data_IF_100806083897
#
_entry.id   IF_100806083897
#
_cell.length_a   1.000
_cell.length_b   1.000
_cell.length_c   1.000
_cell.angle_alpha   90.00
_cell.angle_beta   90.00
_cell.angle_gamma   90.00
#
_symmetry.space_group_name_H-M   'P 1'
#
loop_
_entity.id
_entity.type
_entity.pdbx_description
1 polymer ?
#
# COMPACT_ATOMS: atom_id res chain seq x y z
N UNK A 1 -3.05 -9.68 7.88
CA UNK A 1 -1.70 -8.44 8.11
C UNK A 1 -0.37 -9.99 7.71
N UNK A 2 0.02 -9.58 6.36
CA UNK A 2 1.10 -10.71 5.82
C UNK A 2 2.15 -9.55 5.49
N UNK A 3 3.40 -10.11 6.86
CA UNK A 3 4.25 -8.96 6.71
C UNK A 3 5.63 -9.39 5.47
N UNK A 4 5.73 -8.14 4.85
CA UNK A 4 6.34 -7.92 3.33
C UNK A 4 7.21 -8.64 3.19
N UNK A 5 8.21 -8.77 4.27
CA UNK A 5 9.69 -9.47 4.27
C UNK A 5 9.51 -11.04 4.50
N UNK A 6 8.04 -11.63 4.69
CA UNK A 6 8.10 -12.98 4.81
C UNK A 6 7.60 -13.87 3.46
N UNK A 7 7.88 -13.23 2.54
CA UNK A 7 7.26 -13.89 2.00
C UNK A 7 7.85 -15.00 0.84
N UNK A 8 7.70 -16.01 0.90
CA UNK A 8 8.48 -17.38 0.43
C UNK A 8 8.47 -17.15 -1.32
N UNK A 9 10.38 -17.24 -1.91
CA UNK A 9 10.99 -17.05 -2.96
C UNK A 9 10.86 -18.28 -3.66
N UNK A 10 10.95 -18.53 -4.99
CA UNK A 10 11.95 -19.18 -5.74
C UNK A 10 13.20 -19.24 -5.60
N UNK A 11 14.11 -19.76 -5.21
CA UNK A 11 15.58 -19.74 -4.68
C UNK A 11 16.23 -19.38 -6.60
N UNK A 12 15.81 -20.48 -7.34
CA UNK A 12 16.81 -20.56 -8.38
C UNK A 12 16.51 -19.31 -9.50
N UNK A 13 14.73 -19.26 -9.41
CA UNK A 13 14.48 -18.07 -10.05
C UNK A 13 15.27 -16.63 -9.77
N UNK A 14 15.28 -16.74 -8.79
CA UNK A 14 15.74 -14.96 -7.90
C UNK A 14 17.63 -15.11 -8.28
N UNK A 15 17.83 -16.13 -8.08
CA UNK A 15 19.17 -16.02 -8.18
C UNK A 15 19.45 -15.85 -9.70
N UNK A 16 18.76 -16.67 -10.87
CA UNK A 16 18.73 -16.51 -12.56
C UNK A 16 18.21 -14.82 -12.73
N UNK A 17 17.59 -14.46 -12.18
CA UNK A 17 17.01 -13.47 -12.89
C UNK A 17 17.25 -11.93 -12.22
N UNK A 18 18.03 -12.34 -10.90
CA UNK A 18 18.11 -10.78 -9.75
C UNK A 18 17.00 -9.88 -9.85
N UNK A 19 17.58 -8.71 -9.99
CA UNK A 19 16.73 -7.74 -9.67
C UNK A 19 15.35 -7.82 -11.19
N UNK A 20 15.75 -8.55 -12.20
CA UNK A 20 14.68 -9.13 -13.14
C UNK A 20 13.56 -9.75 -12.46
N UNK A 21 13.29 -10.32 -11.70
CA UNK A 21 12.44 -11.38 -10.85
C UNK A 21 11.42 -10.24 -10.68
N UNK A 22 11.97 -9.15 -9.99
CA UNK A 22 10.87 -7.97 -8.90
C UNK A 22 9.91 -7.55 -10.17
N UNK A 23 10.49 -7.32 -11.83
CA UNK A 23 9.43 -6.79 -12.54
C UNK A 23 8.67 -7.90 -12.92
N UNK A 24 9.30 -9.14 -13.01
CA UNK A 24 8.18 -10.29 -13.76
C UNK A 24 8.32 -11.16 -12.25
N UNK A 25 7.06 -11.00 -11.33
CA UNK A 25 7.74 -11.95 -9.82
C UNK A 25 6.56 -13.16 -10.21
N UNK A 26 6.86 -14.03 -9.64
CA UNK A 26 6.84 -15.26 -9.80
C UNK A 26 6.87 -15.79 -7.96
N UNK A 27 5.26 -16.88 -7.64
CA UNK A 27 5.08 -17.04 -6.37
C UNK A 27 3.46 -18.35 -6.36
N UNK A 28 3.55 -18.44 -5.04
CA UNK A 28 2.59 -19.21 -4.83
C UNK A 28 1.35 -19.27 -4.80
N UNK A 29 1.08 -17.81 -4.80
CA UNK A 29 -0.33 -17.74 -4.56
C UNK A 29 -1.63 -17.08 -5.51
N UNK A 30 -2.43 -17.19 -4.85
CA UNK A 30 -3.92 -17.16 -5.81
C UNK A 30 -3.75 -16.38 -7.26
N UNK A 31 -3.25 -15.53 -7.11
CA UNK A 31 -2.77 -14.63 -8.57
C UNK A 31 -1.71 -14.92 -9.27
N UNK A 32 -1.53 -14.59 -10.08
CA UNK A 32 -0.19 -14.64 -10.79
C UNK A 32 0.12 -13.62 -11.02
N UNK A 33 1.43 -12.54 -11.95
CA UNK A 33 1.83 -11.37 -12.32
C UNK A 33 1.38 -12.00 -13.74
N UNK A 34 0.45 -10.71 -14.70
CA UNK A 34 0.18 -11.05 -15.83
C UNK A 34 0.98 -10.03 -17.05
N UNK A 35 0.73 -8.64 -16.70
CA UNK A 35 1.90 -7.68 -16.97
C UNK A 35 1.21 -6.09 -16.13
N UNK A 36 2.12 -4.93 -16.48
CA UNK A 36 2.38 -4.03 -15.84
C UNK A 36 1.18 -3.06 -16.64
N UNK A 37 0.17 -2.24 -16.07
CA UNK A 37 -0.53 -1.34 -16.96
C UNK A 37 0.17 -0.30 -17.00
N UNK A 38 0.45 0.37 -17.98
CA UNK A 38 0.78 1.37 -18.16
C UNK A 38 0.42 2.97 -18.76
N UNK A 39 0.52 3.41 -18.64
CA UNK A 39 -0.02 5.20 -18.76
C UNK A 39 0.64 5.50 -20.52
N UNK A 40 0.23 6.71 -21.85
CA UNK A 40 0.35 6.85 -22.86
C UNK A 40 1.48 7.17 -22.55
N UNK A 41 2.77 7.24 -21.70
CA UNK A 41 3.93 7.38 -21.46
C UNK A 41 4.62 6.33 -21.55
N UNK A 42 4.03 5.23 -21.37
CA UNK A 42 4.82 4.02 -20.82
C UNK A 42 5.28 4.14 -19.65
N UNK A 43 5.04 4.97 -18.70
CA UNK A 43 5.08 4.36 -17.83
C UNK A 43 4.58 3.54 -16.63
N UNK A 44 4.53 2.67 -15.77
CA UNK A 44 4.37 1.75 -15.00
C UNK A 44 2.80 2.59 -14.16
N UNK A 45 2.00 2.11 -14.35
CA UNK A 45 0.77 2.85 -14.03
C UNK A 45 0.33 1.92 -12.81
N UNK A 46 0.17 0.43 -13.09
CA UNK A 46 0.02 -0.14 -12.05
C UNK A 46 0.03 -1.78 -12.90
N UNK A 47 -0.81 -2.92 -12.25
CA UNK A 47 -0.40 -4.38 -11.78
C UNK A 47 -1.56 -4.86 -12.88
N UNK A 48 -1.67 -5.81 -13.69
CA UNK A 48 -3.02 -6.62 -13.73
C UNK A 48 -1.85 -8.04 -13.08
N UNK A 49 -2.85 -8.90 -12.31
CA UNK A 49 -3.00 -9.97 -12.24
C UNK A 49 -3.66 -11.37 -12.50
N UNK A 50 -3.70 -12.70 -12.79
CA UNK A 50 -4.39 -13.61 -13.04
C UNK A 50 -4.40 -14.52 -12.41
N UNK A 51 -5.69 -15.31 -12.45
CA UNK A 51 -6.08 -16.16 -11.56
C UNK A 51 -4.92 -17.40 -11.81
N UNK A 52 -4.15 -17.85 -10.45
CA UNK A 52 -3.57 -19.01 -10.30
C UNK A 52 -4.90 -20.28 -10.71
N UNK A 53 -4.79 -20.95 -11.48
CA UNK A 53 -5.41 -22.37 -11.94
C UNK A 53 -4.72 -23.43 -10.68
N UNK A 54 -3.60 -23.48 -10.76
CA UNK A 54 -2.75 -24.39 -9.99
C UNK A 54 -2.86 -23.95 -8.64
N UNK A 55 -3.59 -22.98 -7.86
CA UNK A 55 -3.69 -22.46 -6.68
C UNK A 55 -3.95 -23.45 -5.52
N UNK A 56 -3.62 -24.38 -4.43
CA UNK A 56 -3.55 -25.29 -3.65
C UNK A 56 -4.62 -24.45 -2.47
N UNK A 57 -5.00 -23.24 -2.15
CA UNK A 57 -5.66 -23.53 -1.37
C UNK A 57 -7.14 -23.18 -2.10
N UNK A 58 -7.83 -23.47 -3.43
CA UNK A 58 -8.80 -23.75 -4.21
C UNK A 58 -9.04 -22.51 -4.82
N UNK A 59 -10.05 -22.70 -5.91
CA UNK A 59 -10.00 -21.85 -7.57
C UNK A 59 -10.65 -20.26 -6.19
N UNK A 60 -9.39 -19.05 -6.50
CA UNK A 60 -10.04 -18.16 -6.07
C UNK A 60 -11.48 -17.75 -7.53
N UNK A 61 -11.92 -16.87 -7.01
CA UNK A 61 -13.28 -16.76 -7.43
C UNK A 61 -13.31 -15.33 -8.72
N UNK A 62 -12.41 -14.79 -8.47
CA UNK A 62 -12.34 -13.53 -9.58
C UNK A 62 -11.19 -14.34 -10.88
N UNK A 63 -11.46 -13.63 -12.11
CA UNK A 63 -10.45 -13.89 -13.18
C UNK A 63 -9.24 -13.28 -13.20
N UNK A 64 -9.25 -11.96 -12.85
CA UNK A 64 -8.01 -11.34 -12.42
C UNK A 64 -8.66 -9.82 -11.29
N UNK A 65 -7.14 -9.35 -11.32
CA UNK A 65 -7.08 -8.47 -10.21
C UNK A 65 -6.34 -7.81 -10.85
N UNK A 66 -6.56 -6.05 -10.57
CA UNK A 66 -6.30 -5.06 -11.26
C UNK A 66 -5.79 -3.74 -10.08
N UNK A 67 -4.73 -3.16 -9.56
CA UNK A 67 -4.32 -2.38 -8.62
C UNK A 67 -3.58 -1.42 -9.49
N UNK A 68 -4.01 0.00 -9.81
CA UNK A 68 -3.83 1.30 -9.89
C UNK A 68 -3.78 1.95 -8.75
N UNK A 69 -2.86 2.98 -8.50
CA UNK A 69 -2.75 4.38 -8.03
C UNK A 69 -3.13 5.58 -8.58
N UNK A 70 -3.48 5.57 -9.61
CA UNK A 70 -4.22 6.81 -10.91
C UNK A 70 -5.25 6.43 -10.76
N UNK A 71 -6.24 5.37 -10.23
CA UNK A 71 -7.76 5.55 -10.11
C UNK A 71 -8.49 6.46 -9.66
N UNK A 72 -9.39 6.80 -10.06
CA UNK A 72 -9.60 8.13 -9.85
C UNK A 72 -11.56 7.97 -8.97
N UNK A 73 -12.14 8.93 -8.21
CA UNK A 73 -13.23 8.80 -8.07
C UNK A 73 -14.07 8.68 -8.84
N UNK A 74 -14.25 9.36 -10.11
CA UNK A 74 -15.41 8.95 -11.40
C UNK A 74 -15.26 8.13 -12.06
N UNK A 75 -13.90 7.29 -11.53
CA UNK A 75 -13.72 5.96 -12.29
C UNK A 75 -14.66 4.75 -11.35
N UNK A 76 -14.94 4.95 -10.17
CA UNK A 76 -15.47 4.70 -9.15
C UNK A 76 -17.13 4.38 -9.03
N UNK A 77 -17.10 6.09 -9.51
CA UNK A 77 -18.62 6.28 -9.39
C UNK A 77 -18.95 5.48 -11.14
N UNK A 78 -18.60 5.43 -11.63
CA UNK A 78 -18.64 5.06 -13.09
C UNK A 78 -18.49 3.75 -13.39
N UNK A 79 -18.68 2.41 -12.20
CA UNK A 79 -18.69 1.17 -12.32
C UNK A 79 -17.17 0.57 -13.16
N UNK A 80 -15.99 1.50 -13.06
CA UNK A 80 -14.94 0.70 -13.51
C UNK A 80 -14.10 0.64 -12.55
N UNK A 81 -14.28 0.41 -11.03
CA UNK A 81 -13.23 0.31 -10.25
C UNK A 81 -14.33 -0.60 -9.10
N UNK A 82 -14.06 -1.18 -8.48
CA UNK A 82 -14.76 -2.17 -7.54
C UNK A 82 -14.42 -1.76 -6.30
N UNK A 83 -13.35 -1.06 -6.03
CA UNK A 83 -12.93 -0.99 -4.54
C UNK A 83 -11.72 0.24 -4.85
N UNK A 84 -12.21 1.32 -3.60
CA UNK A 84 -10.90 2.68 -4.01
C UNK A 84 -11.08 2.72 -2.02
N UNK A 85 -9.69 3.61 -1.67
CA UNK A 85 -9.86 3.95 -0.24
C UNK A 85 -10.91 5.10 0.00
N UNK A 86 -11.23 5.33 1.15
CA UNK A 86 -12.22 6.39 1.58
C UNK A 86 -11.63 8.09 0.86
N UNK A 87 -12.15 8.74 -0.19
CA UNK A 87 -10.69 9.88 -0.62
C UNK A 87 -11.71 11.06 0.36
N UNK A 88 -12.86 10.97 0.04
CA UNK A 88 -13.82 12.13 0.44
C UNK A 88 -15.15 12.22 1.29
N UNK A 89 -15.45 12.80 2.21
CA UNK A 89 -16.86 12.91 2.54
C UNK A 89 -18.16 12.28 1.66
N UNK A 90 -18.22 12.93 0.39
CA UNK A 90 -19.09 12.32 -0.44
C UNK A 90 -19.29 10.76 -0.09
N UNK A 91 -18.05 9.71 -0.61
CA UNK A 91 -18.29 8.56 -0.28
C UNK A 91 -18.48 8.30 1.57
N UNK A 92 -18.24 8.64 2.37
CA UNK A 92 -18.49 8.41 3.47
C UNK A 92 -20.39 8.47 3.50
N UNK A 93 -20.82 9.12 3.08
CA UNK A 93 -22.36 9.98 2.77
C UNK A 93 -23.04 8.80 1.86
N UNK A 94 -22.42 8.17 0.91
CA UNK A 94 -22.82 7.33 -0.27
C UNK A 94 -23.48 5.82 0.69
N UNK A 95 -24.72 4.88 -0.27
CA UNK A 95 -25.20 4.15 0.04
C UNK A 95 -23.98 2.76 0.00
N UNK A 96 -22.73 3.17 -0.53
CA UNK A 96 -22.08 1.94 -1.40
C UNK A 96 -21.71 1.24 0.26
N UNK A 97 -20.64 0.34 0.29
CA UNK A 97 -20.40 -0.75 1.44
C UNK A 97 -18.85 0.20 1.95
N UNK A 98 -18.97 0.45 3.23
CA UNK A 98 -17.58 1.06 3.68
C UNK A 98 -17.49 -0.04 4.65
N UNK A 99 -15.63 -0.86 4.57
CA UNK A 99 -15.11 -1.32 5.28
C UNK A 99 -13.51 -0.59 5.83
N UNK A 100 -14.28 -0.97 7.39
CA UNK A 100 -12.90 -0.29 7.88
C UNK A 100 -12.41 -1.48 8.78
N UNK A 101 -11.27 -1.30 8.27
CA UNK A 101 -9.96 -2.60 9.40
C UNK A 101 -9.71 -1.75 10.57
N UNK A 102 -8.83 -2.47 11.51
CA UNK A 102 -8.54 -1.73 13.13
C UNK A 102 -6.87 -1.15 12.18
N UNK A 103 -6.96 0.35 12.96
CA UNK A 103 -5.68 1.02 13.16
C UNK A 103 -4.68 0.68 13.23
N UNK A 104 -4.00 -0.39 12.45
CA UNK A 104 -2.52 -1.02 13.05
C UNK A 104 -1.55 0.19 12.47
N UNK A 105 -1.71 1.05 12.44
CA UNK A 105 -0.34 2.18 12.38
C UNK A 105 -0.19 2.84 13.39
N UNK A 106 1.11 2.80 14.08
CA UNK A 106 1.79 3.26 14.82
C UNK A 106 2.80 4.19 14.22
N UNK A 107 2.61 5.67 14.60
CA UNK A 107 3.79 6.82 13.75
C UNK A 107 4.30 6.83 14.90
N UNK A 108 5.60 7.32 14.67
CA UNK A 108 6.90 8.12 15.40
C UNK A 108 7.92 8.69 14.81
N UNK A 109 8.00 9.73 15.31
CA UNK A 109 9.26 10.75 15.12
C UNK A 109 10.59 9.96 15.58
N UNK A 110 11.41 9.40 14.88
CA UNK A 110 12.24 8.71 14.95
C UNK A 110 13.62 10.03 14.85
N UNK A 111 14.57 9.96 15.97
CA UNK A 111 16.06 10.49 16.06
C UNK A 111 17.24 9.77 15.87
N UNK A 112 18.38 10.09 15.12
CA UNK A 112 19.04 9.68 15.22
C UNK A 112 20.19 10.05 16.14
N UNK A 113 20.25 8.80 17.06
CA UNK A 113 21.19 8.96 18.21
C UNK A 113 22.99 9.49 17.65
N UNK A 114 23.24 9.27 16.59
CA UNK A 114 24.27 9.19 16.12
C UNK A 114 24.79 10.62 15.71
N UNK A 115 24.22 12.14 15.42
CA UNK A 115 24.27 12.93 14.71
C UNK A 115 23.99 14.07 15.94
N UNK A 116 25.40 14.85 16.09
CA UNK A 116 25.52 15.67 16.71
C UNK A 116 23.82 17.44 16.04
N UNK A 117 23.07 17.73 17.08
CA UNK A 117 23.48 17.43 19.14
C UNK A 117 22.47 16.76 18.91
N UNK A 118 21.95 15.59 17.86
CA UNK A 118 20.60 15.05 18.32
C UNK A 118 21.17 13.38 18.82
N UNK A 119 22.66 13.58 19.31
CA UNK A 119 23.11 12.75 20.41
C UNK A 119 23.19 12.98 21.39
N UNK A 120 22.87 13.93 21.94
CA UNK A 120 22.63 14.51 23.11
C UNK A 120 21.45 14.29 23.60
N UNK A 121 21.06 12.98 25.27
CA UNK A 121 19.57 13.02 25.35
C UNK A 121 18.50 13.93 25.38
N UNK A 122 19.43 14.98 26.35
CA UNK A 122 18.51 16.17 27.04
C UNK A 122 17.87 17.22 25.29
N UNK A 123 18.77 16.65 24.22
CA UNK A 123 18.14 17.74 23.10
C UNK A 123 17.17 16.94 22.59
N UNK A 124 17.33 15.44 22.46
CA UNK A 124 15.99 14.64 22.34
C UNK A 124 14.95 15.27 22.81
N UNK A 125 14.86 15.06 24.39
CA UNK A 125 13.79 15.04 25.35
C UNK A 125 13.22 16.52 24.85
N UNK A 126 13.78 17.86 25.00
CA UNK A 126 13.62 19.27 24.56
C UNK A 126 12.97 19.20 23.28
N UNK A 127 12.83 18.35 22.29
CA UNK A 127 12.58 18.28 21.12
C UNK A 127 10.90 17.86 21.09
N UNK A 128 10.94 16.46 22.10
CA UNK A 128 9.88 15.43 22.28
C UNK A 128 8.82 16.26 23.15
N UNK A 129 9.40 17.29 23.94
CA UNK A 129 8.54 18.06 24.96
C UNK A 129 8.19 19.52 23.96
N UNK A 130 9.14 19.75 23.06
CA UNK A 130 8.82 21.07 22.12
C UNK A 130 7.32 20.72 21.42
N UNK A 131 7.40 18.97 21.10
CA UNK A 131 6.19 18.71 19.73
C UNK A 131 4.88 18.41 20.39
N UNK A 132 3.67 19.22 20.15
CA UNK A 132 2.29 19.30 20.41
C UNK A 132 1.86 18.04 19.79
N UNK A 133 2.02 16.88 20.58
CA UNK A 133 1.44 15.66 19.65
C UNK A 133 -0.26 15.68 19.57
N UNK A 134 -0.75 16.29 20.48
CA UNK A 134 -2.45 16.40 19.65
C UNK A 134 -2.57 17.18 18.73
N UNK A 135 -2.15 18.51 18.65
CA UNK A 135 -2.02 19.24 17.34
C UNK A 135 -1.38 18.48 15.94
N UNK A 136 -0.75 18.00 16.27
CA UNK A 136 0.18 16.77 15.28
C UNK A 136 -0.85 15.52 15.01
N UNK A 137 -1.22 14.93 16.07
CA UNK A 137 -2.24 14.12 15.58
C UNK A 137 -3.81 14.47 14.77
N UNK A 138 -4.34 16.02 14.94
CA UNK A 138 -5.56 16.21 14.83
C UNK A 138 -4.90 16.61 12.81
N UNK A 139 -3.80 17.23 12.92
CA UNK A 139 -3.46 17.94 11.48
C UNK A 139 -3.26 16.86 10.49
N UNK A 140 -2.66 15.74 10.75
CA UNK A 140 -2.55 14.28 10.37
C UNK A 140 -3.60 13.13 9.81
N UNK A 141 -4.58 13.44 10.92
CA UNK A 141 -6.04 12.92 10.70
C UNK A 141 -7.43 13.88 9.75
N UNK A 142 -6.65 14.80 9.42
CA UNK A 142 -7.29 15.88 8.75
C UNK A 142 -7.09 15.43 7.18
N UNK A 143 -5.79 15.22 6.89
CA UNK A 143 -5.02 15.12 5.70
C UNK A 143 -6.10 13.65 5.18
N UNK A 144 -6.26 12.74 6.13
CA UNK A 144 -6.45 11.52 5.92
C UNK A 144 -7.74 11.50 5.22
N UNK A 145 -8.84 12.42 5.22
CA UNK A 145 -10.46 12.59 4.73
C UNK A 145 -10.22 13.56 4.20
N UNK A 146 -9.37 14.43 3.71
CA UNK A 146 -9.87 15.82 2.67
C UNK A 146 -8.39 15.24 1.40
N UNK A 147 -9.04 14.77 0.66
CA UNK A 147 -8.93 15.46 -1.20
C UNK A 147 -9.91 14.93 -2.01
#
# INVERSE_FOLDING_TARGET
MSMHFCKILPKDLVLDKKRGFFYKPSGTGPFKFDYWIRTTRLDIAGVRMIRNEEYFGGKPYLDAVEFCPHFTLDHFFNGEIHSIPVLTDRLLKSDFQIFQDGLLHKMFLGMSCHIPPLDRLSVRRAVSCAIDKAEVVQAASDVRYLH
#
